data_IF_882626681114
#
_entry.id   IF_882626681114
#
_cell.length_a   1.000
_cell.length_b   1.000
_cell.length_c   1.000
_cell.angle_alpha   90.00
_cell.angle_beta   90.00
_cell.angle_gamma   90.00
#
_symmetry.space_group_name_H-M   'P 1'
#
loop_
_entity.id
_entity.type
_entity.pdbx_description
1 polymer ?
#
# COMPACT_ATOMS: atom_id res chain seq x y z
N UNK A 1 -29.54 -1.92 -44.24
CA UNK A 1 -27.62 -1.78 -44.07
C UNK A 1 -27.58 -0.16 -43.05
N UNK A 2 -27.25 1.00 -43.63
CA UNK A 2 -26.95 1.92 -42.49
C UNK A 2 -27.75 1.69 -41.43
N UNK A 3 -28.80 1.42 -40.70
CA UNK A 3 -29.60 1.21 -39.79
C UNK A 3 -28.94 0.63 -38.72
N UNK A 4 -28.36 -0.70 -39.35
CA UNK A 4 -27.84 -1.72 -38.78
C UNK A 4 -26.64 -1.33 -38.02
N UNK A 5 -25.69 -0.51 -39.19
CA UNK A 5 -24.04 -0.71 -39.01
C UNK A 5 -24.34 0.90 -37.81
N UNK A 6 -25.36 1.65 -37.65
CA UNK A 6 -25.93 2.81 -36.53
C UNK A 6 -26.19 1.80 -35.42
N UNK A 7 -26.80 0.94 -35.58
CA UNK A 7 -27.49 0.32 -34.27
C UNK A 7 -25.91 -0.80 -33.62
N UNK A 8 -25.11 -1.19 -34.37
CA UNK A 8 -23.71 -1.92 -34.08
C UNK A 8 -22.64 -0.92 -33.19
N UNK A 9 -22.59 -0.12 -34.21
CA UNK A 9 -22.29 1.86 -33.19
C UNK A 9 -22.61 1.72 -32.12
N UNK A 10 -23.79 1.89 -31.79
CA UNK A 10 -24.31 2.43 -30.78
C UNK A 10 -24.17 0.87 -29.79
N UNK A 11 -24.31 0.14 -30.08
CA UNK A 11 -23.51 -1.12 -28.71
C UNK A 11 -22.52 -1.35 -28.42
N UNK A 12 -21.34 -0.79 -29.56
CA UNK A 12 -19.93 -0.94 -29.07
C UNK A 12 -19.77 0.53 -28.28
N UNK A 13 -20.38 1.01 -28.17
CA UNK A 13 -20.02 2.40 -27.19
C UNK A 13 -20.79 2.14 -25.68
N UNK A 14 -21.24 0.98 -25.59
CA UNK A 14 -21.99 0.45 -24.01
C UNK A 14 -21.33 -0.56 -23.50
N UNK A 15 -20.97 -1.49 -24.33
CA UNK A 15 -19.45 -2.34 -24.04
C UNK A 15 -18.21 -2.09 -23.60
N UNK A 16 -17.91 -1.31 -23.58
CA UNK A 16 -16.67 -0.75 -22.63
C UNK A 16 -17.09 -0.74 -21.26
N UNK A 17 -17.32 -1.53 -20.36
CA UNK A 17 -17.22 -1.46 -19.03
C UNK A 17 -15.84 -2.27 -18.31
N UNK A 18 -14.79 -2.06 -18.45
CA UNK A 18 -14.09 -3.27 -17.74
C UNK A 18 -13.06 -2.55 -16.27
N UNK A 19 -14.79 -3.18 -15.19
CA UNK A 19 -14.47 -3.07 -13.76
C UNK A 19 -13.71 -3.53 -13.35
N UNK A 20 -12.17 -3.00 -13.76
CA UNK A 20 -11.09 -3.68 -13.28
C UNK A 20 -10.66 -3.46 -11.98
N UNK A 21 -11.66 -3.20 -10.88
CA UNK A 21 -11.04 -2.95 -9.52
C UNK A 21 -11.09 -4.63 -9.31
N UNK A 22 -10.22 -4.95 -9.80
CA UNK A 22 -9.63 -5.92 -8.70
C UNK A 22 -8.64 -5.83 -7.16
N UNK A 23 -8.97 -4.68 -6.19
CA UNK A 23 -8.60 -4.40 -5.59
C UNK A 23 -7.57 -5.74 -4.89
N UNK A 24 -6.09 -5.16 -5.65
CA UNK A 24 -5.39 -6.36 -5.44
C UNK A 24 -5.18 -6.22 -3.75
N UNK A 25 -4.92 -7.45 -2.74
CA UNK A 25 -4.61 -7.21 -1.72
C UNK A 25 -3.33 -6.69 -1.40
N UNK A 26 -2.79 -5.47 -1.29
CA UNK A 26 -2.09 -5.13 -1.16
C UNK A 26 -1.51 -4.94 0.81
N UNK A 27 -0.76 -5.81 0.86
CA UNK A 27 -0.56 -5.18 2.40
C UNK A 27 0.90 -4.41 2.92
N UNK A 28 0.50 -2.94 2.84
CA UNK A 28 1.87 -2.41 3.44
C UNK A 28 2.07 -2.71 4.99
N UNK A 29 3.40 -2.39 5.13
CA UNK A 29 3.75 -2.10 6.43
C UNK A 29 3.84 -1.46 7.65
N UNK A 30 3.20 -1.62 8.49
CA UNK A 30 2.85 -0.33 9.32
C UNK A 30 3.05 0.86 9.75
N UNK A 31 4.50 1.13 9.10
CA UNK A 31 5.37 2.46 9.00
C UNK A 31 5.16 3.33 8.17
N UNK A 32 4.05 2.73 6.67
CA UNK A 32 4.01 2.73 5.69
C UNK A 32 4.88 3.32 4.88
N UNK A 33 4.77 4.75 4.62
CA UNK A 33 6.18 5.80 3.92
C UNK A 33 7.18 6.22 4.98
N UNK A 34 7.51 5.70 5.57
CA UNK A 34 8.38 6.40 6.63
C UNK A 34 9.62 5.48 7.04
N UNK A 35 10.63 6.29 6.82
CA UNK A 35 12.16 6.06 6.62
C UNK A 35 12.30 5.66 8.09
N UNK A 36 13.32 4.24 8.42
CA UNK A 36 14.09 3.93 9.06
C UNK A 36 14.82 5.03 9.77
N UNK A 37 14.52 4.92 11.44
CA UNK A 37 14.65 5.62 12.28
C UNK A 37 14.63 5.32 13.87
N UNK A 38 15.85 5.89 14.41
CA UNK A 38 15.65 5.54 15.93
C UNK A 38 14.99 6.72 17.12
N UNK A 39 13.88 6.40 17.52
CA UNK A 39 13.54 7.26 18.83
C UNK A 39 13.02 6.73 19.80
N UNK A 40 13.81 6.94 20.49
CA UNK A 40 14.07 6.75 22.02
C UNK A 40 12.75 7.39 23.10
N UNK A 41 11.85 8.00 22.46
CA UNK A 41 11.08 8.81 23.75
C UNK A 41 10.23 8.48 22.54
N UNK A 42 9.54 8.18 21.69
CA UNK A 42 9.01 7.82 20.56
C UNK A 42 8.29 6.87 20.05
N UNK A 43 8.15 6.64 18.59
CA UNK A 43 8.26 5.23 18.15
C UNK A 43 9.32 5.22 16.72
N UNK A 44 10.13 4.45 17.10
CA UNK A 44 11.07 3.75 16.19
C UNK A 44 10.87 2.95 15.22
N UNK A 45 11.06 3.04 13.84
CA UNK A 45 10.71 2.60 12.45
C UNK A 45 12.17 1.77 12.31
N UNK A 46 11.66 0.16 12.30
CA UNK A 46 12.73 -0.48 11.89
C UNK A 46 12.89 -0.63 10.13
N UNK A 47 13.74 -1.83 9.77
CA UNK A 47 14.29 -1.51 8.47
C UNK A 47 13.24 -2.26 7.64
N UNK A 48 12.21 -3.14 8.48
CA UNK A 48 11.51 -4.06 7.50
C UNK A 48 9.75 -3.30 7.58
N UNK A 49 9.99 -1.62 8.36
CA UNK A 49 8.70 -1.01 8.50
C UNK A 49 7.50 -1.59 9.64
N UNK A 50 8.62 -1.99 10.83
CA UNK A 50 7.95 -2.25 11.97
C UNK A 50 7.94 -0.97 12.88
N UNK A 51 6.82 -1.06 13.42
CA UNK A 51 6.78 0.27 14.83
C UNK A 51 7.16 -0.58 15.78
N UNK A 52 8.34 0.16 16.61
CA UNK A 52 8.35 0.03 18.26
C UNK A 52 8.58 1.19 19.01
N UNK A 53 7.76 1.09 20.24
CA UNK A 53 7.42 1.81 21.79
C UNK A 53 8.37 1.38 22.55
N UNK A 54 8.79 2.48 23.64
CA UNK A 54 9.40 2.12 24.61
C UNK A 54 8.47 1.71 25.50
N UNK A 55 8.12 0.43 25.73
CA UNK A 55 7.11 -0.51 26.36
C UNK A 55 8.26 -1.00 27.43
N UNK A 56 8.46 -0.78 28.76
CA UNK A 56 8.99 -1.51 29.60
C UNK A 56 10.73 -0.95 30.02
N UNK A 57 11.53 -1.47 30.32
CA UNK A 57 13.12 -0.92 30.37
C UNK A 57 13.83 -1.20 29.46
N UNK A 58 14.15 -0.38 28.57
CA UNK A 58 15.26 -0.53 27.56
C UNK A 58 16.75 -0.63 28.23
N UNK A 59 17.51 -2.21 27.73
CA UNK A 59 18.48 -1.68 28.19
C UNK A 59 19.61 -1.81 26.62
N UNK A 60 20.37 -0.42 26.60
CA UNK A 60 21.25 -0.26 25.45
C UNK A 60 22.33 -1.54 25.68
N UNK A 61 22.74 -1.92 24.78
CA UNK A 61 24.03 -2.89 24.72
C UNK A 61 24.89 -2.41 24.18
N UNK A 62 26.35 -2.06 24.29
CA UNK A 62 27.57 -1.80 23.61
C UNK A 62 27.77 -2.42 21.94
N UNK A 63 28.00 -1.75 21.29
CA UNK A 63 28.38 -2.84 19.59
C UNK A 63 29.01 -3.44 20.07
N UNK A 64 29.18 -4.70 19.20
CA UNK A 64 30.23 -5.73 18.91
C UNK A 64 31.51 -5.19 18.41
N UNK A 65 32.62 -5.81 19.32
CA UNK A 65 33.85 -5.08 17.88
C UNK A 65 34.43 -5.97 16.96
#
# INVERSE_FOLDING_TARGET
MLKQFLFIALLSLVACKQDSKKTAWEISSPAENQYTHIDYQGTTVIPNGRLLTPFGKQVLLAPHP
#
